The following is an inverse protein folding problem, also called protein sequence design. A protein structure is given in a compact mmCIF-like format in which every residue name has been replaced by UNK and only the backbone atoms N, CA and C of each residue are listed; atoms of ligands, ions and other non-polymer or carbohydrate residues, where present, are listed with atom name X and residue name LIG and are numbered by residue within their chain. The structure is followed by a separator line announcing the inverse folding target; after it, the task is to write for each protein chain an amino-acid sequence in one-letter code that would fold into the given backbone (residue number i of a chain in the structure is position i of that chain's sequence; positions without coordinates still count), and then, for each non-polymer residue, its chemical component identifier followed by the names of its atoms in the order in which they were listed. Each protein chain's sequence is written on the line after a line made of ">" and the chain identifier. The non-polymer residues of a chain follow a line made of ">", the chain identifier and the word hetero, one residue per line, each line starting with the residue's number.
data_IF_197073157175
#
_entry.id   IF_197073157175
#
_cell.length_a   1.000
_cell.length_b   1.000
_cell.length_c   1.000
_cell.angle_alpha   90.00
_cell.angle_beta   90.00
_cell.angle_gamma   90.00
#
_symmetry.space_group_name_H-M   'P 1'
#
loop_
_entity.id
_entity.type
_entity.pdbx_description
1 polymer ?
#
# COMPACT_ATOMS: atom_id res chain seq x y z
N UNK A 1 -5.62 28.85 14.30
CA UNK A 1 -5.96 27.18 13.89
C UNK A 1 -6.57 26.28 12.99
N UNK A 2 -5.76 26.13 11.99
CA UNK A 2 -6.31 25.33 10.72
C UNK A 2 -6.88 23.68 10.83
N UNK A 3 -8.35 23.96 10.37
CA UNK A 3 -8.91 22.78 10.35
C UNK A 3 -8.29 21.46 10.64
N UNK A 4 -8.95 20.48 11.48
CA UNK A 4 -8.98 18.63 11.21
C UNK A 4 -9.34 18.93 9.36
N UNK A 5 -8.62 18.20 8.60
CA UNK A 5 -9.19 17.76 7.38
C UNK A 5 -10.78 16.89 7.21
N UNK A 6 -11.48 16.56 6.87
CA UNK A 6 -12.87 16.38 6.98
C UNK A 6 -12.36 15.05 6.35
N UNK A 7 -12.54 13.48 7.58
CA UNK A 7 -13.11 12.29 6.58
C UNK A 7 -12.67 11.91 5.78
N UNK A 8 -11.83 10.53 5.58
CA UNK A 8 -11.43 9.62 4.89
C UNK A 8 -11.78 10.05 3.51
N UNK A 9 -11.56 10.76 2.76
CA UNK A 9 -11.93 11.15 1.43
C UNK A 9 -11.46 9.74 0.13
N UNK A 10 -12.83 9.34 -0.38
CA UNK A 10 -12.59 9.12 -1.39
C UNK A 10 -12.57 9.27 -2.95
N UNK A 11 -11.28 9.07 -3.39
CA UNK A 11 -10.56 9.70 -4.13
C UNK A 11 -11.11 8.57 -5.52
N UNK A 12 -10.94 9.26 -6.88
CA UNK A 12 -10.94 8.48 -7.82
C UNK A 12 -9.80 8.14 -8.45
N UNK A 13 -9.55 7.07 -9.67
CA UNK A 13 -8.68 6.49 -10.22
C UNK A 13 -7.09 7.72 -10.53
N UNK A 14 -7.55 9.42 -11.03
CA UNK A 14 -6.78 9.35 -11.75
C UNK A 14 -6.01 10.18 -10.34
N UNK A 15 -6.27 10.74 -9.07
CA UNK A 15 -5.62 11.18 -8.08
C UNK A 15 -4.67 9.86 -7.58
N UNK A 16 -5.46 8.85 -7.08
CA UNK A 16 -5.12 7.44 -6.81
C UNK A 16 -3.67 7.17 -7.57
N UNK A 17 -3.88 7.05 -8.72
CA UNK A 17 -2.57 7.10 -9.76
C UNK A 17 -1.81 8.01 -9.54
N UNK A 18 -1.73 9.17 -9.30
CA UNK A 18 -0.75 10.47 -9.08
C UNK A 18 -0.17 10.30 -7.62
N UNK A 19 -0.72 9.81 -6.24
CA UNK A 19 -0.10 9.54 -5.13
C UNK A 19 0.73 8.02 -5.51
N UNK A 20 0.35 7.67 -6.11
CA UNK A 20 0.74 6.20 -6.21
C UNK A 20 2.27 6.18 -6.87
N UNK A 21 2.15 7.31 -8.33
CA UNK A 21 3.65 7.53 -8.91
C UNK A 21 4.01 8.68 -7.95
N UNK A 22 3.78 9.37 -7.56
CA UNK A 22 4.03 10.03 -6.35
C UNK A 22 5.42 9.51 -5.22
N UNK A 23 4.49 8.11 -5.43
CA UNK A 23 5.58 7.13 -3.91
C UNK A 23 5.15 7.21 -2.80
N UNK A 24 3.63 7.79 -2.98
CA UNK A 24 2.63 7.55 -1.49
C UNK A 24 2.69 6.24 -0.78
N UNK A 25 2.69 6.08 0.29
CA UNK A 25 2.28 4.71 0.92
C UNK A 25 1.14 4.07 0.27
N UNK A 26 0.59 2.86 -0.15
CA UNK A 26 -0.28 2.33 -0.54
C UNK A 26 -0.72 1.17 0.44
N UNK A 27 -1.76 1.25 1.06
CA UNK A 27 -2.24 0.14 2.03
C UNK A 27 -3.34 -0.81 1.26
N UNK A 28 -2.97 -2.06 1.42
CA UNK A 28 -4.27 -2.81 1.13
C UNK A 28 -4.84 -3.60 2.26
N UNK A 29 -6.26 -3.09 2.14
CA UNK A 29 -6.66 -3.30 3.77
C UNK A 29 -7.61 -4.62 3.99
N UNK A 30 -7.55 -5.39 2.70
CA UNK A 30 -8.22 -6.98 2.18
C UNK A 30 -7.32 -7.99 2.81
N UNK A 31 -7.72 -9.42 2.96
CA UNK A 31 -7.18 -10.66 3.43
C UNK A 31 -5.89 -10.66 2.99
N UNK A 32 -4.94 -11.47 3.45
CA UNK A 32 -3.72 -11.68 2.51
C UNK A 32 -3.78 -13.01 1.44
N UNK A 33 -4.99 -13.60 1.31
CA UNK A 33 -5.22 -14.37 0.24
C UNK A 33 -6.02 -13.70 -0.96
N UNK A 34 -6.54 -12.52 -0.77
CA UNK A 34 -7.14 -11.54 -1.56
C UNK A 34 -6.18 -10.85 -2.31
N UNK A 35 -5.29 -10.32 -1.62
CA UNK A 35 -4.05 -9.37 -1.89
C UNK A 35 -3.49 -10.48 -2.40
N UNK A 36 -2.97 -11.69 -2.47
CA UNK A 36 -2.53 -12.42 -3.13
C UNK A 36 -2.66 -12.87 -4.65
N UNK A 37 -4.18 -12.89 -4.41
CA UNK A 37 -4.93 -13.02 -5.92
C UNK A 37 -4.20 -11.87 -6.78
N UNK A 38 -4.21 -10.67 -6.21
CA UNK A 38 -3.88 -9.69 -7.11
C UNK A 38 -3.94 -7.98 -6.50
N UNK A 39 -3.27 -7.77 -6.05
CA UNK A 39 -3.18 -5.95 -5.85
C UNK A 39 -2.66 -4.83 -6.14
N UNK A 40 -2.57 -3.80 -6.42
CA UNK A 40 -1.70 -2.34 -6.44
C UNK A 40 -0.46 -2.90 -6.40
N UNK A 41 0.60 -2.59 -7.76
CA UNK A 41 1.87 -2.75 -8.08
C UNK A 41 2.36 -1.80 -6.25
N UNK A 42 3.69 -2.42 -5.62
CA UNK A 42 4.25 -1.37 -4.45
C UNK A 42 3.10 -1.46 -3.33
N UNK A 43 1.62 -1.72 -3.66
CA UNK A 43 1.19 -1.70 -2.25
C UNK A 43 1.02 -2.79 -0.99
N UNK A 44 1.22 -2.42 0.58
CA UNK A 44 1.18 -3.17 1.07
C UNK A 44 0.76 -3.55 1.59
N UNK A 45 0.06 -5.06 2.53
CA UNK A 45 -1.14 -6.14 2.45
C UNK A 45 -1.41 -5.38 4.11
N UNK A 46 -2.30 -4.51 4.93
CA UNK A 46 -2.44 -4.42 6.52
C UNK A 46 -4.22 -4.53 6.19
N UNK A 47 -4.42 -6.09 6.94
CA UNK A 47 -6.07 -5.97 7.07
C UNK A 47 -6.37 -5.33 7.81
N UNK A 48 -7.84 -4.93 7.70
CA UNK A 48 -8.52 -4.20 8.60
C UNK A 48 -8.66 -3.90 9.98
N UNK A 49 -8.27 -5.10 10.59
CA UNK A 49 -8.12 -4.82 11.69
C UNK A 49 -6.80 -4.83 12.59
N UNK A 50 -5.99 -4.91 11.35
CA UNK A 50 -4.72 -4.90 12.16
C UNK A 50 -3.95 -3.37 11.99
N UNK A 51 -4.87 -2.63 11.29
CA UNK A 51 -4.18 -0.85 11.15
C UNK A 51 -4.32 -0.78 12.34
N UNK A 52 -4.29 -1.07 13.32
CA UNK A 52 -4.11 0.02 14.51
C UNK A 52 -2.71 -0.14 15.19
N UNK A 53 -2.45 -1.35 15.10
CA UNK A 53 -1.29 -1.85 15.58
C UNK A 53 0.33 -1.97 15.12
N UNK A 54 -0.04 -0.89 13.48
CA UNK A 54 1.00 -0.68 12.54
C UNK A 54 1.25 0.35 12.34
N UNK A 55 0.69 1.13 13.13
CA UNK A 55 0.47 2.81 12.66
C UNK A 55 1.80 3.39 12.53
N UNK A 56 2.32 3.05 13.52
CA UNK A 56 4.26 3.50 13.24
C UNK A 56 5.25 3.03 12.63
N UNK A 57 4.50 1.76 12.10
CA UNK A 57 5.53 1.09 11.02
C UNK A 57 4.53 1.68 9.58
N UNK A 58 3.58 2.31 9.67
CA UNK A 58 3.38 2.96 8.04
C UNK A 58 4.38 4.05 7.45
N UNK A 59 5.02 4.42 6.50
CA UNK A 59 6.06 5.67 6.19
C UNK A 59 5.69 6.62 5.86
N UNK A 60 5.85 7.91 6.22
CA UNK A 60 5.11 9.18 6.22
C UNK A 60 4.52 9.53 4.81
N UNK A 61 3.40 10.63 5.36
CA UNK A 61 2.72 11.15 3.62
C UNK A 61 1.58 10.81 3.95
N UNK A 62 0.87 11.06 3.02
CA UNK A 62 -0.84 10.64 2.97
C UNK A 62 -0.95 9.09 2.52
N UNK A 63 -1.29 8.13 3.15
CA UNK A 63 -1.63 6.76 2.28
C UNK A 63 -3.06 6.88 2.13
N UNK A 64 -2.68 6.08 0.58
CA UNK A 64 -3.87 5.64 -0.11
C UNK A 64 -4.16 4.03 0.45
N UNK A 65 -5.50 3.69 0.74
CA UNK A 65 -5.89 2.70 0.89
C UNK A 65 -6.62 2.31 -0.21
N UNK A 66 -6.66 0.83 0.18
CA UNK A 66 -7.20 -0.02 -1.10
C UNK A 66 -8.06 -1.32 -0.69
N UNK A 67 -8.62 -1.51 -1.39
CA UNK A 67 -9.87 -2.89 -1.18
C UNK A 67 -10.20 -3.40 -2.36
N UNK A 68 -11.09 -4.51 -2.40
CA UNK A 68 -11.64 -4.93 -3.60
C UNK A 68 -12.65 -3.95 -4.73
N UNK A 69 -13.55 -3.22 -3.76
CA UNK A 69 -14.45 -2.55 -4.36
C UNK A 69 -14.91 -0.46 -3.98
N UNK A 70 -13.77 -0.70 -2.87
CA UNK A 70 -13.99 0.84 -1.96
C UNK A 70 -14.51 0.56 -0.34
N UNK A 71 -15.49 -0.33 -0.10
CA UNK A 71 -16.11 -0.06 1.17
C UNK A 71 -15.14 -0.52 2.15
N UNK A 72 -13.85 -1.65 2.60
CA UNK A 72 -13.29 -1.94 3.08
C UNK A 72 -12.18 -0.74 3.43
N UNK A 73 -11.74 0.08 1.88
CA UNK A 73 -10.48 1.07 2.12
C UNK A 73 -10.86 2.19 2.59
N UNK A 74 -11.90 2.74 2.67
CA UNK A 74 -12.66 3.70 3.61
C UNK A 74 -12.59 3.48 4.98
N UNK A 75 -13.39 2.64 5.30
CA UNK A 75 -13.38 2.31 6.92
C UNK A 75 -12.12 2.41 7.42
N UNK A 76 -10.55 2.12 6.41
CA UNK A 76 -9.29 2.11 7.11
C UNK A 76 -9.20 3.65 7.12
N UNK A 77 -9.14 4.27 5.77
CA UNK A 77 -8.68 5.70 6.11
C UNK A 77 -9.31 6.61 6.67
N UNK A 78 -10.57 6.16 7.70
CA UNK A 78 -11.14 6.61 8.32
C UNK A 78 -10.63 6.68 9.83
N UNK A 79 -10.74 5.11 9.78
CA UNK A 79 -9.49 4.85 10.73
C UNK A 79 -8.01 5.52 11.06
N UNK A 80 -7.58 5.61 9.72
CA UNK A 80 -5.88 5.88 10.18
C UNK A 80 -5.86 7.31 10.17
N UNK A 81 -7.50 8.26 9.86
CA UNK A 81 -7.55 9.79 9.90
C UNK A 81 -7.44 10.15 10.75
N UNK A 82 -8.71 9.01 12.25
CA UNK A 82 -9.03 8.93 13.45
C UNK A 82 -7.54 8.68 14.31
N UNK A 83 -6.77 8.24 14.23
CA UNK A 83 -5.14 7.86 14.69
C UNK A 83 -4.42 9.47 14.15
N UNK A 84 -4.89 10.33 13.60
CA UNK A 84 -4.08 11.26 12.90
C UNK A 84 -2.92 11.16 11.87
N UNK A 85 -3.11 10.08 11.20
CA UNK A 85 -2.31 9.60 9.79
C UNK A 85 -3.36 10.00 8.32
N UNK A 86 -2.83 10.99 7.88
CA UNK A 86 -3.89 11.43 6.47
C UNK A 86 -3.58 10.07 5.93
N UNK A 87 -5.18 10.04 5.79
CA UNK A 87 -5.39 8.54 4.38
C UNK A 87 -6.72 9.32 3.65
N UNK A 88 -7.03 8.23 2.34
CA UNK A 88 -7.89 8.75 1.14
C UNK A 88 -7.86 7.29 0.64
N UNK A 89 -9.04 7.08 0.25
CA UNK A 89 -9.74 5.53 -0.40
C UNK A 89 -9.72 5.80 -1.89
N UNK A 90 -8.99 4.92 -2.47
CA UNK A 90 -9.65 4.57 -4.04
C UNK A 90 -10.84 4.26 -4.29
N UNK A 91 -11.94 4.69 -4.96
CA UNK A 91 -12.92 4.10 -5.38
C UNK A 91 -12.73 3.59 -6.62
N UNK A 92 -13.57 2.40 -5.94
CA UNK A 92 -13.36 1.49 -7.24
C UNK A 92 -12.64 0.37 -6.55
N UNK A 93 -11.28 0.58 -5.80
CA UNK A 93 -10.53 -0.18 -5.24
C UNK A 93 -9.94 -0.96 -6.31
N UNK A 94 -9.21 -2.26 -6.08
CA UNK A 94 -8.43 -3.02 -6.87
C UNK A 94 -9.00 -3.37 -8.59
N UNK A 95 -10.39 -3.42 -8.40
CA UNK A 95 -10.31 -4.00 -9.50
C UNK A 95 -10.90 -2.83 -10.52
N UNK A 96 -10.88 -1.62 -9.81
CA UNK A 96 -10.99 -0.15 -11.08
C UNK A 96 -9.25 0.07 -11.34
N UNK A 97 -8.90 -0.11 -10.49
CA UNK A 97 -7.07 -0.14 -10.72
C UNK A 97 -6.76 -1.50 -11.75
N UNK A 98 -7.07 -2.29 -12.06
CA UNK A 98 -6.91 -3.70 -12.41
C UNK A 98 -7.23 -3.11 -14.25
N UNK A 99 -9.02 -2.87 -14.23
CA UNK A 99 -9.40 -2.89 -15.12
C UNK A 99 -9.09 -1.59 -15.67
N UNK A 100 -8.35 -0.62 -15.57
CA UNK A 100 -8.03 0.71 -16.37
C UNK A 100 -6.58 0.28 -17.10
N UNK A 101 -5.74 -1.05 -17.03
CA UNK A 101 -4.86 -1.72 -17.14
C UNK A 101 -3.59 -1.00 -15.90
N UNK A 102 -3.68 -0.39 -15.39
CA UNK A 102 -1.93 -0.19 -14.03
C UNK A 102 -1.83 -0.69 -13.64
N UNK A 103 -0.31 -1.06 -13.00
CA UNK A 103 0.77 -2.05 -12.64
C UNK A 103 -0.18 -2.98 -12.00
N UNK A 104 -0.43 -4.07 -11.49
CA UNK A 104 -0.77 -4.94 -10.49
C UNK A 104 0.67 -6.42 -9.92
N UNK A 105 0.51 -6.77 -9.09
CA UNK A 105 1.07 -8.08 -8.75
C UNK A 105 0.01 -8.74 -8.10
N UNK A 106 1.05 -10.31 -8.09
CA UNK A 106 0.45 -11.16 -7.27
C UNK A 106 1.44 -12.19 -6.52
N UNK A 107 0.57 -13.23 -5.56
CA UNK A 107 1.61 -13.46 -4.28
C UNK A 107 1.80 -12.56 -3.23
N UNK A 108 2.54 -12.65 -2.54
CA UNK A 108 2.32 -12.13 -0.76
C UNK A 108 4.03 -11.10 -0.78
N UNK A 109 4.65 -10.95 -2.50
CA UNK A 109 5.41 -9.60 -2.40
C UNK A 109 4.42 -8.29 -2.50
N UNK A 110 4.79 -7.11 -2.31
CA UNK A 110 4.31 -5.91 -3.07
C UNK A 110 5.13 -5.77 -4.10
N UNK A 111 5.80 -5.86 -4.74
CA UNK A 111 6.82 -5.98 -5.52
C UNK A 111 7.48 -4.59 -5.94
N UNK A 112 8.22 -4.14 -6.86
CA UNK A 112 8.90 -2.81 -7.06
C UNK A 112 7.41 -2.17 -7.83
N UNK A 113 7.48 -0.64 -7.61
CA UNK A 113 6.79 0.48 -7.86
C UNK A 113 7.56 1.20 -9.18
N UNK A 114 6.91 0.85 -10.33
CA UNK A 114 7.71 1.56 -11.20
C UNK A 114 8.59 2.55 -10.86
N UNK A 115 9.63 2.93 -10.84
CA UNK A 115 10.19 3.76 -10.34
C UNK A 115 10.26 5.37 -10.17
N UNK A 116 10.21 5.67 -8.85
CA UNK A 116 9.74 6.79 -8.45
C UNK A 116 10.85 7.25 -7.70
N UNK A 117 11.23 8.58 -7.99
CA UNK A 117 13.12 8.90 -7.32
C UNK A 117 12.46 9.06 -6.07
N UNK A 118 11.77 8.99 -5.31
CA UNK A 118 11.33 8.98 -3.78
C UNK A 118 11.52 7.89 -2.98
N UNK A 119 11.66 6.36 -3.63
CA UNK A 119 11.72 5.74 -3.51
C UNK A 119 12.46 4.55 -2.43
N UNK A 120 13.78 5.62 -2.55
CA UNK A 120 14.85 4.99 -1.52
C UNK A 120 15.09 3.77 -0.12
N UNK A 121 14.06 4.64 0.70
CA UNK A 121 13.86 3.69 1.43
C UNK A 121 12.90 2.61 1.81
N UNK A 122 14.24 0.91 1.92
CA UNK A 122 13.84 -0.06 1.60
C UNK A 122 12.88 -0.26 3.21
N UNK A 123 11.39 -0.33 3.04
CA UNK A 123 11.04 -0.21 3.81
C UNK A 123 9.91 -1.65 4.07
N UNK A 124 10.77 -2.66 5.01
CA UNK A 124 9.67 -3.82 5.91
C UNK A 124 10.20 -4.28 6.80
N UNK A 125 9.24 -4.63 7.81
CA UNK A 125 9.69 -5.26 8.92
C UNK A 125 9.45 -6.52 8.99
N UNK A 126 8.48 -7.29 7.75
CA UNK A 126 8.31 -9.06 7.73
C UNK A 126 9.69 -9.56 6.67
N UNK A 127 10.67 -9.02 5.97
CA UNK A 127 11.43 -9.35 5.32
C UNK A 127 12.35 -10.46 6.52
N UNK A 128 12.03 -11.40 6.35
CA UNK A 128 12.91 -12.49 6.56
C UNK A 128 14.29 -12.43 6.00
N UNK A 129 15.43 -12.05 6.40
CA UNK A 129 16.34 -12.17 5.91
C UNK A 129 16.81 -12.87 5.30
N UNK A 130 17.11 -12.75 3.51
CA UNK A 130 17.42 -14.21 2.62
C UNK A 130 18.57 -14.80 3.04
N UNK A 131 18.28 -15.86 3.60
CA UNK A 131 19.79 -16.58 3.62
C UNK A 131 20.42 -16.22 2.44
N UNK A 132 21.59 -15.51 2.75
CA UNK A 132 23.03 -14.97 1.84
C UNK A 132 24.25 -16.94 1.89
N UNK A 133 23.30 -17.71 1.09
CA UNK A 133 24.54 -19.00 0.41
C UNK A 133 25.56 -17.61 -0.19
N UNK A 134 26.38 -18.40 0.90
CA UNK A 134 27.89 -17.92 0.47
C UNK A 134 28.68 -18.68 -0.50
N UNK A 135 28.91 -17.90 -1.35
CA UNK A 135 29.68 -18.34 -2.95
C UNK A 135 30.69 -19.61 -1.86
N UNK A 136 31.56 -20.47 -2.07
CA UNK A 136 32.99 -20.94 -2.57
C UNK A 136 33.07 -21.03 -3.58
N UNK A 137 34.19 -20.18 -4.73
CA UNK A 137 34.73 -20.49 -5.50
C UNK A 137 35.40 -21.58 -6.08
N UNK A 138 35.43 -22.05 -6.96
CA UNK A 138 36.82 -23.29 -7.29
C UNK A 138 37.14 -22.85 -8.98
N UNK A 139 38.41 -22.23 -9.02
CA UNK A 139 39.31 -22.26 -9.90
C UNK A 139 39.93 -23.37 -9.66
N UNK A 140 39.67 -23.96 -11.02
CA UNK A 140 41.31 -25.49 -10.84
C UNK A 140 40.89 -26.05 -12.42
#
# INVERSE_FOLDING_TARGET
>A
MTAIPPEAEEVDLTVARALWAAGDPVVDVRSPQEYAAGHVAGAVNVPLDRLPFVLDTLPPGQVLTVCSLGTRSRQGAERLARLGRPAVSLRGGTKAWAAAGLPTRTGSDPGERVRSPRSRRRWWPWRRPGRRTGGTGDND
#
